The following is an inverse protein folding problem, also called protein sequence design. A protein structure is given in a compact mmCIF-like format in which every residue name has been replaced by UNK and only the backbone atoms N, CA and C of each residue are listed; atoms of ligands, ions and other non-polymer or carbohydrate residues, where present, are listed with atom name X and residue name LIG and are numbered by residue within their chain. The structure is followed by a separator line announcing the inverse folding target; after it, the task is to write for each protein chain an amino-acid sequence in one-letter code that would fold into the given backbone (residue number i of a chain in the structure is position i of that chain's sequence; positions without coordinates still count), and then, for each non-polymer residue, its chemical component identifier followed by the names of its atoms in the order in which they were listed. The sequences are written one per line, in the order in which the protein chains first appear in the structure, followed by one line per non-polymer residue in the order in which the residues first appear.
data_IF_181416583556
#
_entry.id   IF_181416583556
#
_cell.length_a   1.000
_cell.length_b   1.000
_cell.length_c   1.000
_cell.angle_alpha   90.00
_cell.angle_beta   90.00
_cell.angle_gamma   90.00
#
_symmetry.space_group_name_H-M   'P 1'
#
loop_
_entity.id
_entity.type
_entity.pdbx_description
1 polymer ?
#
# COMPACT_ATOMS: atom_id res chain seq x y z
N UNK A 1 6.91 15.48 -4.61
CA UNK A 1 7.85 15.27 -4.12
C UNK A 1 8.44 15.16 -2.64
N UNK A 2 8.66 16.45 -2.48
CA UNK A 2 9.31 16.72 -1.01
C UNK A 2 7.98 15.79 -0.03
N UNK A 3 6.99 15.97 0.36
CA UNK A 3 5.60 15.50 1.22
C UNK A 3 6.16 14.02 0.86
N UNK A 4 6.73 13.37 0.17
CA UNK A 4 6.83 11.65 0.42
C UNK A 4 8.11 11.28 1.22
N UNK A 5 8.77 12.23 1.67
CA UNK A 5 10.08 12.21 2.95
C UNK A 5 9.42 12.02 4.35
N UNK A 6 8.85 11.04 4.68
CA UNK A 6 8.66 10.68 5.56
C UNK A 6 9.47 10.96 7.32
N UNK A 7 10.77 10.70 7.04
CA UNK A 7 11.73 11.40 8.29
C UNK A 7 11.09 12.97 8.13
N UNK A 8 11.33 13.84 7.18
CA UNK A 8 10.96 15.33 7.05
C UNK A 8 9.45 15.43 8.21
N UNK A 9 8.27 14.62 7.14
CA UNK A 9 6.95 15.16 8.00
C UNK A 9 6.77 14.85 9.34
N UNK A 10 7.65 13.54 9.67
CA UNK A 10 7.70 13.08 11.36
C UNK A 10 8.49 14.10 11.85
N UNK A 11 9.46 14.64 11.62
CA UNK A 11 9.79 16.04 12.13
C UNK A 11 8.83 17.10 12.64
N UNK A 12 8.24 17.48 12.01
CA UNK A 12 7.25 17.98 11.57
C UNK A 12 6.26 18.02 13.00
N UNK A 13 6.08 16.90 13.40
CA UNK A 13 4.86 16.24 14.10
C UNK A 13 5.98 16.17 15.31
N UNK A 14 7.04 15.92 15.66
CA UNK A 14 7.43 15.42 16.82
C UNK A 14 7.40 16.74 17.37
N UNK A 15 7.66 17.80 16.68
CA UNK A 15 8.60 19.28 17.05
C UNK A 15 7.32 19.94 17.51
N UNK A 16 6.02 19.64 17.41
CA UNK A 16 4.58 19.97 18.07
C UNK A 16 4.42 21.40 17.45
N UNK A 17 5.26 22.07 16.03
CA UNK A 17 5.26 23.20 15.33
C UNK A 17 3.92 23.14 15.20
N UNK A 18 3.06 22.62 14.59
CA UNK A 18 1.73 22.59 14.13
C UNK A 18 0.98 21.47 14.89
N UNK A 19 -0.62 21.43 15.07
CA UNK A 19 -1.78 20.98 15.50
C UNK A 19 -1.48 19.08 14.78
N UNK A 20 -1.70 20.07 13.48
CA UNK A 20 -2.59 18.59 12.59
C UNK A 20 -1.37 19.07 11.15
N UNK A 21 -1.53 18.05 10.88
CA UNK A 21 -0.90 17.46 9.43
C UNK A 21 -1.40 17.13 8.57
N UNK A 22 -1.79 17.25 7.28
CA UNK A 22 -2.06 16.72 6.40
C UNK A 22 -1.63 16.43 5.13
N UNK A 23 -0.94 15.27 4.65
CA UNK A 23 -0.37 14.62 3.74
C UNK A 23 -1.22 13.70 2.66
N UNK A 24 -1.59 14.07 1.81
CA UNK A 24 -2.90 13.05 0.94
C UNK A 24 -1.54 11.61 0.84
N UNK A 25 -2.53 10.53 0.21
CA UNK A 25 -1.74 9.18 -0.58
C UNK A 25 -0.75 9.51 -1.77
N UNK A 26 -1.25 10.87 -2.11
CA UNK A 26 -0.37 11.37 -3.76
C UNK A 26 -0.05 12.37 -3.77
N UNK A 27 1.36 12.95 -2.93
CA UNK A 27 2.05 13.98 -2.20
C UNK A 27 2.74 14.44 -3.61
N UNK A 28 2.72 13.71 -4.34
CA UNK A 28 3.72 14.52 -5.93
C UNK A 28 3.28 14.80 -6.89
N UNK A 29 4.04 14.75 -7.84
CA UNK A 29 3.19 14.84 -9.43
C UNK A 29 1.53 14.48 -9.63
N UNK A 30 1.28 13.32 -9.53
CA UNK A 30 0.58 12.07 -9.79
C UNK A 30 -0.81 13.03 -9.09
N UNK A 31 -0.58 13.60 -7.77
CA UNK A 31 -1.85 14.07 -6.85
C UNK A 31 -2.44 15.39 -8.06
N UNK A 32 -1.56 15.66 -8.81
CA UNK A 32 -1.58 17.69 -9.19
C UNK A 32 -3.25 16.85 -10.08
N UNK A 33 -3.44 15.42 -10.66
CA UNK A 33 -4.46 15.27 -11.33
C UNK A 33 -5.66 15.30 -10.79
N UNK A 34 -5.52 14.76 -9.67
CA UNK A 34 -6.50 14.78 -8.20
C UNK A 34 -6.82 16.28 -8.05
N UNK A 35 -6.24 17.15 -7.34
CA UNK A 35 -6.07 18.84 -7.65
C UNK A 35 -7.33 19.36 -8.36
N UNK A 36 -6.71 18.93 -9.98
CA UNK A 36 -7.22 19.89 -10.84
C UNK A 36 -8.53 19.43 -11.44
N UNK A 37 -9.12 17.92 -11.00
CA UNK A 37 -10.26 17.29 -10.55
C UNK A 37 -11.31 18.12 -9.73
N UNK A 38 -10.83 18.10 -9.04
CA UNK A 38 -10.99 18.52 -7.38
C UNK A 38 -11.77 20.37 -7.94
N UNK A 39 -11.18 20.96 -8.14
CA UNK A 39 -10.90 22.32 -8.29
C UNK A 39 -12.13 22.50 -9.14
N UNK A 40 -11.87 21.96 -10.34
CA UNK A 40 -13.01 21.97 -11.42
C UNK A 40 -14.39 21.31 -10.87
N UNK A 41 -14.04 20.18 -10.15
CA UNK A 41 -15.80 20.08 -9.43
C UNK A 41 -16.35 20.66 -8.55
N UNK A 42 -15.17 21.51 -7.64
CA UNK A 42 -15.59 22.39 -6.93
C UNK A 42 -16.20 23.83 -7.53
N UNK A 43 -15.62 23.83 -9.00
CA UNK A 43 -16.19 25.86 -9.42
C UNK A 43 -17.73 25.43 -9.84
N UNK A 44 -17.96 23.94 -10.08
CA UNK A 44 -19.14 23.78 -10.65
C UNK A 44 -20.80 23.24 -9.72
N UNK A 45 -20.09 23.15 -8.75
CA UNK A 45 -20.73 22.55 -7.28
C UNK A 45 -20.11 23.32 -6.27
N UNK A 46 -20.82 24.32 -5.98
CA UNK A 46 -20.31 25.04 -4.58
C UNK A 46 -20.28 24.49 -3.54
N UNK A 47 -21.51 23.80 -3.02
CA UNK A 47 -22.21 23.46 -1.82
C UNK A 47 -21.43 21.95 -1.52
N UNK A 48 -20.71 21.14 -2.17
CA UNK A 48 -20.86 20.07 -2.30
C UNK A 48 -18.54 19.77 -2.52
N UNK A 49 -18.53 19.14 -1.20
CA UNK A 49 -16.82 18.61 -1.08
C UNK A 49 -16.99 16.90 -1.60
N UNK A 50 -16.10 17.02 -2.19
CA UNK A 50 -15.71 15.52 -3.08
C UNK A 50 -14.48 15.26 -1.85
N UNK A 51 -14.69 14.26 -1.23
CA UNK A 51 -14.41 13.57 -0.06
C UNK A 51 -13.16 12.33 -0.54
N UNK A 52 -12.01 12.65 -0.90
CA UNK A 52 -11.22 11.93 -1.68
C UNK A 52 -10.27 10.97 -0.54
N UNK A 53 -10.94 10.68 0.48
CA UNK A 53 -10.35 9.92 1.38
C UNK A 53 -9.68 8.27 1.33
N UNK A 54 -9.82 8.19 0.32
CA UNK A 54 -9.12 6.46 -0.12
C UNK A 54 -8.35 6.42 -1.20
N UNK A 55 -7.11 5.83 -1.02
CA UNK A 55 -6.04 5.65 -1.82
C UNK A 55 -6.54 4.86 -3.29
N UNK A 56 -7.85 4.07 -2.88
CA UNK A 56 -8.35 2.92 -3.51
C UNK A 56 -8.86 2.84 -4.80
N UNK A 57 -8.26 4.27 -5.73
CA UNK A 57 -9.27 4.63 -7.00
C UNK A 57 -8.45 4.63 -8.27
N UNK A 58 -7.82 3.50 -8.08
CA UNK A 58 -7.27 2.70 -9.42
C UNK A 58 -7.94 1.75 -10.45
N UNK A 59 -7.44 0.79 -10.90
CA UNK A 59 -8.10 0.05 -11.81
C UNK A 59 -8.06 -1.19 -10.93
N UNK A 60 -9.83 -1.78 -11.15
CA UNK A 60 -9.86 -3.13 -10.72
C UNK A 60 -10.08 -4.25 -11.30
N UNK A 61 -10.12 -5.24 -11.76
CA UNK A 61 -10.37 -6.56 -12.49
C UNK A 61 -11.29 -7.50 -11.81
N UNK A 62 -12.27 -7.67 -12.10
CA UNK A 62 -13.07 -9.01 -11.65
C UNK A 62 -12.71 -10.29 -11.79
N UNK A 63 -13.24 -11.11 -10.90
CA UNK A 63 -12.80 -12.44 -10.84
C UNK A 63 -12.75 -13.46 -12.55
N UNK A 64 -14.06 -12.52 -13.32
CA UNK A 64 -14.29 -13.12 -14.65
C UNK A 64 -12.76 -13.05 -15.25
N UNK A 65 -12.07 -11.76 -15.52
CA UNK A 65 -11.21 -10.85 -15.96
C UNK A 65 -9.85 -11.38 -15.66
N UNK A 66 -9.98 -12.14 -14.28
CA UNK A 66 -8.26 -12.65 -13.86
C UNK A 66 -8.85 -14.21 -14.47
N UNK A 67 -9.73 -14.87 -14.27
CA UNK A 67 -10.17 -16.25 -14.87
C UNK A 67 -9.83 -16.19 -16.64
N UNK A 68 -10.52 -15.26 -17.57
CA UNK A 68 -9.99 -15.20 -18.86
C UNK A 68 -8.69 -14.83 -19.02
N UNK A 69 -7.78 -14.19 -18.15
CA UNK A 69 -6.19 -13.64 -18.23
C UNK A 69 -5.49 -15.48 -18.29
N UNK A 70 -5.56 -16.04 -16.98
CA UNK A 70 -5.42 -17.61 -16.50
C UNK A 70 -5.54 -18.32 -17.61
N UNK A 71 -7.14 -18.69 -18.42
CA UNK A 71 -7.02 -19.25 -19.52
C UNK A 71 -6.60 -19.05 -20.50
N UNK A 72 -5.95 -17.87 -20.86
CA UNK A 72 -5.72 -17.49 -22.50
C UNK A 72 -4.39 -17.15 -22.45
N UNK A 73 -3.04 -17.01 -21.08
CA UNK A 73 -2.61 -16.55 -21.45
C UNK A 73 -1.07 -17.95 -21.18
N UNK A 74 -1.09 -18.12 -22.14
CA UNK A 74 -0.08 -19.16 -22.86
C UNK A 74 1.51 -19.27 -20.66
N UNK A 75 1.96 -18.36 -20.96
CA UNK A 75 3.05 -17.56 -20.25
C UNK A 75 2.66 -18.45 -18.92
N UNK A 76 1.29 -18.31 -18.58
CA UNK A 76 0.92 -18.47 -17.06
C UNK A 76 0.70 -20.39 -17.11
N UNK A 77 0.92 -21.02 -18.05
CA UNK A 77 1.02 -22.23 -17.83
C UNK A 77 2.00 -23.02 -17.03
N UNK A 78 3.09 -22.14 -17.10
CA UNK A 78 4.36 -22.82 -16.35
C UNK A 78 4.20 -22.80 -14.72
N UNK A 79 2.86 -21.95 -14.41
CA UNK A 79 2.67 -21.53 -12.78
C UNK A 79 1.89 -22.45 -12.33
N UNK A 80 2.05 -23.22 -11.35
CA UNK A 80 0.53 -24.02 -10.35
C UNK A 80 -0.19 -22.66 -9.91
N UNK A 81 -1.38 -22.89 -10.79
CA UNK A 81 -2.60 -22.03 -10.31
C UNK A 81 -3.67 -22.81 -9.19
N UNK A 82 -3.72 -22.34 -8.66
CA UNK A 82 -5.18 -22.73 -7.57
C UNK A 82 -6.20 -22.06 -7.10
N UNK A 83 -7.36 -22.27 -7.62
CA UNK A 83 -8.71 -21.01 -7.22
C UNK A 83 -8.93 -21.41 -5.33
N UNK A 84 -9.28 -20.65 -4.63
CA UNK A 84 -9.70 -20.63 -3.10
C UNK A 84 -11.41 -19.87 -3.38
N UNK A 85 -12.10 -20.54 -2.83
CA UNK A 85 -13.58 -20.13 -2.62
C UNK A 85 -14.06 -19.40 -1.52
N UNK A 86 -13.13 -19.77 -0.30
CA UNK A 86 -13.04 -19.57 1.13
C UNK A 86 -12.11 -18.48 0.89
N UNK A 87 -12.06 -17.33 1.62
CA UNK A 87 -11.23 -16.13 1.59
C UNK A 87 -11.01 -16.69 3.16
N UNK A 88 -10.91 -16.67 3.95
CA UNK A 88 -10.56 -16.92 5.36
C UNK A 88 -8.94 -18.46 5.24
N UNK A 89 -9.26 -19.22 4.05
CA UNK A 89 -8.49 -20.28 3.87
C UNK A 89 -6.92 -19.72 3.38
N UNK A 90 -7.50 -19.17 2.31
CA UNK A 90 -6.46 -18.55 1.27
C UNK A 90 -5.78 -17.47 2.21
N UNK A 91 -6.19 -16.84 3.33
CA UNK A 91 -5.55 -15.67 4.09
C UNK A 91 -5.01 -16.24 5.10
N UNK A 92 -5.49 -17.59 5.49
CA UNK A 92 -4.59 -19.00 6.26
C UNK A 92 -3.16 -19.30 5.82
N UNK A 93 -3.55 -19.59 4.64
CA UNK A 93 -2.35 -19.89 4.07
C UNK A 93 -1.34 -18.68 3.62
N UNK A 94 -1.69 -18.06 2.91
CA UNK A 94 -0.76 -16.28 3.28
C UNK A 94 0.09 -16.67 4.37
N UNK A 95 -0.70 -16.35 5.39
CA UNK A 95 -0.04 -15.94 6.96
C UNK A 95 1.09 -17.35 6.83
N UNK A 96 0.89 -18.29 6.61
CA UNK A 96 1.61 -19.16 6.93
C UNK A 96 2.46 -19.82 5.69
N UNK A 97 2.38 -19.20 4.71
CA UNK A 97 3.49 -19.00 3.88
C UNK A 97 4.77 -17.56 4.31
N UNK A 98 3.57 -16.72 4.81
CA UNK A 98 4.74 -15.02 5.11
C UNK A 98 5.50 -15.92 6.64
N UNK A 99 4.71 -16.10 7.12
CA UNK A 99 5.48 -17.01 8.67
C UNK A 99 7.10 -17.98 8.47
N UNK A 100 6.65 -18.79 7.37
CA UNK A 100 7.81 -19.48 6.89
C UNK A 100 8.84 -18.94 6.18
N UNK A 101 8.85 -17.80 6.14
CA UNK A 101 9.65 -16.75 5.64
C UNK A 101 9.64 -16.44 4.15
N UNK A 102 8.53 -16.93 3.43
CA UNK A 102 8.29 -16.47 1.95
C UNK A 102 8.28 -15.27 1.85
N UNK A 103 8.18 -15.13 1.22
CA UNK A 103 7.92 -13.45 0.01
C UNK A 103 6.10 -13.61 -0.83
N UNK A 104 5.39 -12.67 -0.87
CA UNK A 104 4.64 -13.06 -1.25
C UNK A 104 3.66 -11.63 -1.89
N UNK A 105 3.31 -12.11 -3.31
CA UNK A 105 3.30 -10.64 -3.96
C UNK A 105 1.37 -10.92 -3.93
N UNK A 106 1.32 -9.72 -3.16
CA UNK A 106 -0.39 -9.51 -2.54
C UNK A 106 -1.04 -8.42 -3.93
N UNK A 107 -2.30 -9.30 -4.73
CA UNK A 107 -2.85 -8.51 -5.38
C UNK A 107 -4.63 -8.90 -5.17
N UNK A 108 -4.77 -7.13 -4.81
CA UNK A 108 -6.50 -7.68 -3.91
C UNK A 108 -7.27 -5.96 -4.61
N UNK A 109 -8.53 -6.23 -4.87
CA UNK A 109 -9.95 -4.76 -5.36
C UNK A 109 -8.76 -3.84 -5.89
N UNK A 110 -9.38 -3.00 -5.69
CA UNK A 110 -8.46 -2.03 -6.60
C UNK A 110 -7.25 -1.58 -6.45
N UNK A 111 -6.45 -0.98 -6.90
CA UNK A 111 -4.88 -0.23 -7.22
C UNK A 111 -5.26 0.83 -6.34
N UNK A 112 -3.83 0.72 -5.77
CA UNK A 112 -4.06 2.34 -4.90
C UNK A 112 -3.18 3.01 -5.74
N UNK A 113 -3.71 4.76 -5.89
CA UNK A 113 -3.26 5.42 -6.95
C UNK A 113 -2.27 6.60 -5.63
N UNK A 114 -1.05 6.74 -6.25
CA UNK A 114 0.16 7.15 -5.77
C UNK A 114 1.11 6.26 -5.52
N UNK A 115 2.37 6.72 -4.93
CA UNK A 115 3.39 6.18 -4.99
C UNK A 115 4.31 5.26 -3.81
N UNK A 116 2.68 4.70 -3.06
CA UNK A 116 3.04 3.59 -1.95
C UNK A 116 2.09 2.66 -2.57
N UNK A 117 2.78 1.54 -1.86
CA UNK A 117 1.97 0.27 -1.91
C UNK A 117 0.86 0.42 -0.47
N UNK A 118 -0.44 0.43 -0.49
CA UNK A 118 -0.88 0.28 0.41
C UNK A 118 -2.42 -1.10 1.14
N UNK A 119 -1.48 -2.11 0.66
CA UNK A 119 -2.01 -3.09 1.02
C UNK A 119 -3.13 -3.75 -0.09
N UNK A 120 -2.75 -3.72 -1.44
CA UNK A 120 -3.44 -4.44 -2.54
C UNK A 120 -3.01 -4.37 -3.66
N UNK A 121 -1.51 -3.65 -3.68
CA UNK A 121 -0.52 -3.99 -5.04
C UNK A 121 1.08 -4.02 -3.77
N UNK A 122 1.08 -5.01 -2.65
CA UNK A 122 1.92 -5.14 -1.88
C UNK A 122 3.32 -6.72 -2.17
N UNK A 123 4.00 -6.41 -1.31
CA UNK A 123 4.78 -7.19 -1.52
C UNK A 123 4.64 -7.83 0.52
N UNK A 124 4.84 -8.85 0.68
CA UNK A 124 4.29 -9.12 2.36
C UNK A 124 6.07 -9.98 2.18
N UNK A 125 6.18 -10.02 3.67
CA UNK A 125 7.09 -10.99 4.23
C UNK A 125 7.47 -10.93 5.37
N UNK A 126 7.57 -11.71 6.37
CA UNK A 126 7.95 -12.01 7.48
C UNK A 126 8.86 -10.96 8.69
N UNK A 127 8.34 -9.72 8.92
CA UNK A 127 8.97 -8.67 9.76
C UNK A 127 9.85 -9.29 11.04
N UNK A 128 9.96 -10.42 11.19
CA UNK A 128 10.87 -10.90 12.60
C UNK A 128 12.04 -11.67 11.99
N UNK A 129 12.01 -11.82 10.65
CA UNK A 129 12.84 -12.59 9.72
C UNK A 129 14.11 -11.50 9.58
N UNK A 130 15.15 -12.23 10.48
CA UNK A 130 16.61 -11.15 10.46
C UNK A 130 17.08 -10.38 8.99
N UNK A 131 17.14 -11.68 7.79
CA UNK A 131 17.52 -10.94 6.52
C UNK A 131 16.51 -10.86 5.64
N UNK A 132 15.27 -10.51 5.72
CA UNK A 132 14.40 -10.48 5.20
C UNK A 132 13.88 -9.34 4.40
N UNK A 133 14.81 -8.28 4.89
CA UNK A 133 15.09 -6.78 4.69
C UNK A 133 15.98 -6.87 3.21
N UNK A 134 16.71 -7.24 3.24
CA UNK A 134 18.02 -7.35 2.55
C UNK A 134 17.51 -8.54 1.38
N UNK A 135 16.87 -9.40 1.73
CA UNK A 135 16.36 -10.21 0.51
C UNK A 135 15.25 -9.51 -0.52
N UNK A 136 14.58 -8.93 0.49
CA UNK A 136 13.23 -8.16 -0.68
C UNK A 136 14.36 -7.23 -1.30
N UNK A 137 15.18 -6.47 -0.75
CA UNK A 137 15.70 -5.29 -1.48
C UNK A 137 17.04 -5.62 -2.98
N UNK A 138 17.60 -6.98 -2.22
CA UNK A 138 19.02 -7.36 -3.44
C UNK A 138 17.70 -8.22 -4.52
N UNK A 139 16.86 -9.30 -3.67
CA UNK A 139 16.19 -10.23 -5.07
C UNK A 139 14.97 -9.89 -5.86
N UNK A 140 14.10 -8.84 -5.00
CA UNK A 140 13.21 -8.74 -5.69
C UNK A 140 13.06 -7.05 -6.31
N UNK A 141 13.37 -6.56 -5.58
CA UNK A 141 13.12 -4.56 -5.54
C UNK A 141 14.74 -4.53 -6.77
N UNK A 142 15.82 -5.04 -6.46
CA UNK A 142 16.79 -4.70 -7.33
C UNK A 142 17.22 -3.52 -6.72
N UNK A 143 17.37 -3.06 -5.16
CA UNK A 143 17.69 -1.67 -5.12
C UNK A 143 18.66 -1.61 -3.65
N UNK A 144 18.93 -0.47 -3.59
CA UNK A 144 19.94 -0.25 -2.12
C UNK A 144 19.33 -0.90 -0.95
N UNK A 145 20.47 -1.82 -0.17
CA UNK A 145 20.27 -2.60 1.05
C UNK A 145 19.34 -1.53 1.85
N UNK A 146 19.97 -0.52 2.27
CA UNK A 146 19.47 0.34 3.64
C UNK A 146 18.02 0.89 3.44
N UNK A 147 17.43 0.68 2.02
CA UNK A 147 15.75 1.16 2.30
C UNK A 147 15.42 0.41 3.07
N UNK A 148 14.04 1.12 3.44
CA UNK A 148 13.23 0.41 4.96
C UNK A 148 12.02 -0.09 4.10
N UNK A 149 11.51 -0.61 4.94
CA UNK A 149 10.23 -1.43 4.80
C UNK A 149 9.12 -0.75 5.76
N UNK A 150 8.43 -0.37 5.47
CA UNK A 150 7.10 -0.33 6.50
C UNK A 150 6.43 -1.55 7.14
N UNK A 151 5.98 -1.60 9.00
CA UNK A 151 5.56 -2.69 9.07
C UNK A 151 4.27 -2.93 9.03
N UNK A 152 3.13 -3.85 8.62
CA UNK A 152 1.79 -3.78 8.69
C UNK A 152 1.26 -4.37 9.92
N UNK A 153 0.42 -3.71 10.60
CA UNK A 153 0.03 -3.99 12.29
C UNK A 153 -1.65 -3.62 12.42
N UNK A 154 -2.26 -4.57 13.00
CA UNK A 154 -3.60 -4.23 13.26
C UNK A 154 -3.87 -2.67 14.12
N UNK A 155 -4.71 -2.08 13.59
CA UNK A 155 -4.55 -0.95 13.89
C UNK A 155 -4.98 -0.24 15.54
N UNK A 156 -5.45 -1.51 16.55
CA UNK A 156 -5.80 -1.43 17.71
C UNK A 156 -4.05 -1.93 18.27
N UNK A 157 -3.72 -2.24 17.69
CA UNK A 157 -2.30 -2.87 18.37
C UNK A 157 -1.02 -1.67 18.32
N UNK A 158 -1.46 -0.60 17.92
CA UNK A 158 -0.29 0.10 16.98
C UNK A 158 0.62 0.76 18.28
N UNK A 159 -0.52 0.96 19.46
CA UNK A 159 0.57 2.00 20.73
C UNK A 159 1.27 0.76 21.67
N UNK A 160 1.13 -0.42 20.97
CA UNK A 160 1.90 -1.94 21.71
C UNK A 160 2.96 -2.01 20.89
N UNK A 161 3.49 -1.60 19.65
CA UNK A 161 4.19 -1.72 18.85
C UNK A 161 5.58 -0.13 18.82
N UNK A 162 4.53 0.76 18.25
CA UNK A 162 5.09 1.85 18.18
C UNK A 162 5.29 3.28 19.17
N UNK A 163 6.04 3.86 19.42
CA UNK A 163 6.29 5.23 20.15
C UNK A 163 5.77 6.12 19.37
N UNK A 164 4.81 6.59 20.09
CA UNK A 164 4.19 8.16 18.83
C UNK A 164 3.64 7.66 17.99
N UNK A 165 2.61 6.92 18.11
CA UNK A 165 1.92 6.26 17.06
C UNK A 165 1.22 6.84 16.20
N UNK A 166 1.18 7.96 15.59
CA UNK A 166 0.24 9.16 14.31
C UNK A 166 -0.77 8.15 13.66
N UNK A 167 -2.17 8.74 13.14
CA UNK A 167 -2.76 8.13 12.16
C UNK A 167 -2.36 8.67 10.99
N UNK A 168 -1.34 7.34 10.46
CA UNK A 168 -0.37 7.48 9.25
C UNK A 168 -1.32 6.25 8.61
N UNK A 169 -2.02 6.75 7.75
CA UNK A 169 -3.05 6.10 6.77
C UNK A 169 -1.79 5.90 5.54
N UNK A 170 -1.32 6.90 5.08
CA UNK A 170 -0.65 6.66 3.58
C UNK A 170 0.92 6.36 3.61
N UNK A 171 1.46 5.91 5.01
CA UNK A 171 2.86 5.77 5.10
C UNK A 171 3.56 7.16 4.65
N UNK A 172 3.10 8.52 5.07
CA UNK A 172 3.69 9.75 4.46
C UNK A 172 4.53 10.52 5.71
N UNK A 173 4.13 9.73 7.30
CA UNK A 173 5.23 10.02 8.32
C UNK A 173 5.43 8.85 9.02
#
# INVERSE_FOLDING_TARGET
GCALNSLANNQILINNYFEKIFIPYAPGDAGGSIGSALITFRKKNKDSFANLTTPFIGSAYSNEDIEKIINNDQRLKQFKIKYYKNRLELNNLIAKKIYNNNVVGFFNSRMEFGARALGNRSILANPCSPNIKEIINKKIKRRESFRPFAPSILFEEKNNWFRNSHYNPYMSC
#
